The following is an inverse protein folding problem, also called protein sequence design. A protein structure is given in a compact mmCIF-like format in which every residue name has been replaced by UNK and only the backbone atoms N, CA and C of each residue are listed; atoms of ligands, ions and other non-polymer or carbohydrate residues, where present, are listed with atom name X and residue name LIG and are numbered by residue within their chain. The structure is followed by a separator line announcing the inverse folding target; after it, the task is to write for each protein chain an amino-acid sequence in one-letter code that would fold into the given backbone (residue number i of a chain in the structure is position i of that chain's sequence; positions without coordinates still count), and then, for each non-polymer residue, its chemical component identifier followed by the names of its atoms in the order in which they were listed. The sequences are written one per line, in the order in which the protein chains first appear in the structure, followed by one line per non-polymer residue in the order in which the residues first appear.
data_IF_479461840632
#
_entry.id   IF_479461840632
#
_cell.length_a   1.000
_cell.length_b   1.000
_cell.length_c   1.000
_cell.angle_alpha   90.00
_cell.angle_beta   90.00
_cell.angle_gamma   90.00
#
_symmetry.space_group_name_H-M   'P 1'
#
loop_
_entity.id
_entity.type
_entity.pdbx_description
1 polymer ?
#
# COMPACT_ATOMS: atom_id res chain seq x y z
N UNK A 1 11.30 -8.32 2.65
CA UNK A 1 12.47 -7.20 3.52
C UNK A 1 12.59 -5.90 2.22
N UNK A 2 12.57 -5.98 1.01
CA UNK A 2 13.33 -5.06 0.21
C UNK A 2 12.17 -4.05 0.13
N UNK A 3 10.96 -3.93 -0.14
CA UNK A 3 9.64 -3.18 -0.14
C UNK A 3 9.94 -2.05 1.01
N UNK A 4 10.00 -2.94 2.46
CA UNK A 4 10.31 -2.10 3.51
C UNK A 4 11.11 -1.05 4.18
N UNK A 5 12.54 -1.50 3.06
CA UNK A 5 13.44 -1.05 3.49
C UNK A 5 13.47 0.33 2.72
N UNK A 6 13.28 0.35 1.08
CA UNK A 6 12.90 1.40 0.37
C UNK A 6 12.08 2.43 0.98
N UNK A 7 10.71 2.06 1.58
CA UNK A 7 9.86 2.62 2.04
C UNK A 7 10.21 3.49 3.53
N UNK A 8 10.82 2.59 4.43
CA UNK A 8 11.29 3.45 5.87
C UNK A 8 12.92 4.50 5.41
N UNK A 9 13.32 4.38 4.28
CA UNK A 9 14.36 4.85 3.65
C UNK A 9 13.81 6.38 3.82
N UNK A 10 13.26 6.82 3.20
CA UNK A 10 12.57 7.51 2.68
C UNK A 10 11.56 8.41 3.49
N UNK A 11 10.98 7.53 4.79
CA UNK A 11 10.34 7.91 5.44
C UNK A 11 10.33 9.31 5.83
N UNK A 12 11.37 9.56 6.81
CA UNK A 12 11.78 10.72 7.13
C UNK A 12 11.98 12.31 6.20
N UNK A 13 11.88 12.20 4.63
CA UNK A 13 12.04 13.10 3.91
C UNK A 13 10.29 13.15 3.40
N UNK A 14 9.60 12.12 2.94
CA UNK A 14 8.29 12.40 2.54
C UNK A 14 7.20 12.53 3.65
N UNK A 15 7.33 11.65 5.12
CA UNK A 15 6.18 11.52 5.91
C UNK A 15 5.19 12.86 6.40
N UNK A 16 4.33 12.60 5.95
CA UNK A 16 2.82 13.64 6.13
C UNK A 16 2.26 14.12 7.57
N UNK A 17 3.43 13.12 8.96
CA UNK A 17 2.44 12.98 9.93
C UNK A 17 2.72 14.05 10.92
N UNK A 18 3.03 15.24 10.83
CA UNK A 18 3.19 16.62 11.03
C UNK A 18 2.77 17.76 10.01
N UNK A 19 2.13 17.63 9.11
CA UNK A 19 2.03 18.30 8.04
C UNK A 19 -0.09 18.72 8.11
N UNK A 20 -0.28 20.11 7.78
CA UNK A 20 -1.63 19.95 7.83
C UNK A 20 -2.73 19.21 6.89
N UNK A 21 -1.94 18.41 6.10
CA UNK A 21 -2.48 17.65 5.01
C UNK A 21 -1.82 15.88 5.44
N UNK A 22 -2.65 15.07 4.69
CA UNK A 22 -2.78 13.32 4.69
C UNK A 22 -2.31 13.24 3.73
N UNK A 23 -1.05 12.48 3.21
CA UNK A 23 -1.21 11.35 1.95
C UNK A 23 -1.05 10.10 2.34
N UNK A 24 -1.81 9.42 0.80
CA UNK A 24 -1.04 7.79 0.84
C UNK A 24 -0.99 8.10 -0.78
N UNK A 25 -0.43 7.03 -0.94
CA UNK A 25 -0.09 6.45 -2.41
C UNK A 25 0.06 4.79 -2.49
N UNK A 26 -0.59 4.68 -3.69
CA UNK A 26 -0.34 3.51 -4.60
C UNK A 26 0.83 3.06 -5.09
N UNK A 27 1.74 1.85 -4.90
CA UNK A 27 3.30 2.30 -5.65
C UNK A 27 2.99 0.11 -6.20
N UNK A 28 3.59 0.15 -7.28
CA UNK A 28 3.99 -0.98 -8.06
C UNK A 28 5.28 -1.59 -8.14
N UNK A 29 5.82 -2.45 -7.10
CA UNK A 29 6.91 -2.71 -7.62
C UNK A 29 7.85 -4.02 -8.33
N UNK A 30 8.34 -3.87 -8.97
CA UNK A 30 8.71 -4.83 -9.91
C UNK A 30 9.95 -5.51 -10.03
N UNK A 31 9.73 -7.01 -9.55
CA UNK A 31 10.85 -7.71 -9.17
C UNK A 31 11.47 -8.51 -10.40
N UNK A 32 12.84 -9.21 -9.87
CA UNK A 32 13.02 -10.15 -11.09
C UNK A 32 14.00 -11.33 -9.85
N UNK A 33 13.49 -12.44 -10.19
CA UNK A 33 14.03 -13.57 -10.08
C UNK A 33 15.24 -14.42 -10.27
N UNK A 34 16.24 -14.43 -9.53
CA UNK A 34 17.58 -15.29 -10.37
C UNK A 34 17.28 -16.69 -10.29
N UNK A 35 18.37 -17.18 -10.80
CA UNK A 35 18.62 -18.97 -10.87
C UNK A 35 18.47 -19.84 -9.41
N UNK A 36 19.20 -18.96 -8.62
CA UNK A 36 19.41 -19.01 -6.98
C UNK A 36 17.94 -18.32 -6.08
N UNK A 37 17.22 -18.32 -6.62
CA UNK A 37 16.43 -17.44 -6.39
C UNK A 37 16.25 -16.07 -5.21
N UNK A 38 17.13 -15.87 -5.62
CA UNK A 38 17.04 -14.23 -4.82
C UNK A 38 16.21 -13.34 -5.79
N UNK A 39 15.75 -12.55 -4.66
CA UNK A 39 14.99 -11.13 -5.25
C UNK A 39 15.42 -10.22 -5.81
N UNK A 40 15.46 -9.31 -6.69
CA UNK A 40 16.25 -8.46 -7.06
C UNK A 40 15.11 -7.40 -7.50
N UNK A 41 15.36 -6.24 -7.18
CA UNK A 41 13.96 -4.84 -7.03
C UNK A 41 14.66 -4.31 -8.98
N UNK A 42 13.67 -4.25 -9.53
CA UNK A 42 13.66 -3.31 -11.02
C UNK A 42 13.93 -2.28 -10.56
N UNK A 43 12.75 -1.82 -10.40
CA UNK A 43 12.22 -0.61 -10.29
C UNK A 43 10.83 -0.37 -9.58
N UNK A 44 10.05 1.00 -8.92
CA UNK A 44 9.06 1.03 -7.47
C UNK A 44 8.41 2.27 -9.21
N UNK A 45 7.21 1.93 -9.56
CA UNK A 45 5.89 2.38 -9.93
C UNK A 45 5.45 3.34 -9.01
N UNK A 46 5.41 4.73 -9.21
CA UNK A 46 5.01 5.71 -8.36
C UNK A 46 3.06 5.97 -9.36
N UNK A 47 2.72 5.37 -10.15
CA UNK A 47 1.16 5.43 -10.56
C UNK A 47 1.08 3.85 -11.09
N UNK A 48 0.71 2.90 -10.81
CA UNK A 48 0.79 1.33 -11.46
C UNK A 48 -0.36 1.52 -11.82
N UNK A 49 -0.43 0.57 -13.17
CA UNK A 49 -1.50 0.03 -13.48
C UNK A 49 -1.99 -1.49 -12.70
N UNK A 50 -3.31 -1.78 -12.87
CA UNK A 50 -3.45 -2.77 -12.26
C UNK A 50 -4.70 -4.04 -13.15
N UNK A 51 -3.72 -5.01 -13.08
CA UNK A 51 -4.67 -6.28 -13.83
C UNK A 51 -5.97 -6.07 -13.52
N UNK A 52 -6.83 -6.06 -14.55
CA UNK A 52 -7.85 -6.07 -14.53
C UNK A 52 -8.98 -6.91 -13.96
N UNK A 53 -8.75 -8.71 -13.87
CA UNK A 53 -9.11 -9.26 -12.99
C UNK A 53 -8.79 -8.55 -11.31
N UNK A 54 -8.17 -7.91 -11.16
CA UNK A 54 -7.28 -7.79 -9.67
C UNK A 54 -8.18 -6.42 -9.11
N UNK A 55 -8.45 -5.51 -10.18
CA UNK A 55 -9.07 -4.34 -10.20
C UNK A 55 -10.05 -3.68 -9.19
N UNK A 56 -11.06 -4.89 -8.78
CA UNK A 56 -12.24 -4.74 -8.06
C UNK A 56 -11.61 -4.45 -6.65
N UNK A 57 -11.28 -5.75 -6.06
CA UNK A 57 -10.66 -6.37 -5.29
C UNK A 57 -9.46 -5.22 -4.41
N UNK A 58 -8.64 -4.94 -5.12
CA UNK A 58 -7.62 -3.83 -4.76
C UNK A 58 -8.27 -2.23 -4.51
N UNK A 59 -8.97 -2.30 -5.46
CA UNK A 59 -9.80 -0.58 -5.50
C UNK A 59 -10.62 -0.99 -4.05
N UNK A 60 -11.21 -1.81 -3.88
CA UNK A 60 -12.17 -2.19 -2.55
C UNK A 60 -11.36 -1.99 -1.41
N UNK A 61 -10.23 -2.60 -1.25
CA UNK A 61 -9.04 -2.37 0.22
C UNK A 61 -8.71 -0.81 0.07
N UNK A 62 -8.18 -0.18 -1.28
CA UNK A 62 -7.57 0.80 -0.90
C UNK A 62 -8.88 2.07 -0.17
N UNK A 63 -10.13 1.89 -0.60
CA UNK A 63 -11.03 2.71 -0.18
C UNK A 63 -11.03 2.29 1.05
N UNK A 64 -11.33 0.93 1.92
CA UNK A 64 -11.07 0.41 3.21
C UNK A 64 -10.21 0.85 4.03
N UNK A 65 -9.03 0.61 3.55
CA UNK A 65 -7.81 1.01 4.24
C UNK A 65 -6.88 2.46 4.56
N UNK A 66 -7.20 2.83 3.26
CA UNK A 66 -6.68 4.82 2.82
C UNK A 66 -7.23 5.52 3.56
N UNK A 67 -8.90 5.48 2.29
CA UNK A 67 -9.54 6.77 2.60
C UNK A 67 -11.00 6.48 4.01
N UNK A 68 -11.38 5.10 3.90
CA UNK A 68 -12.62 5.12 5.31
C UNK A 68 -11.50 4.99 6.33
N UNK A 69 -10.61 5.42 6.70
CA UNK A 69 -10.08 4.89 7.88
C UNK A 69 -9.46 6.45 8.40
N UNK A 70 -9.62 7.32 7.34
CA UNK A 70 -9.62 8.85 7.94
C UNK A 70 -11.51 9.70 7.40
N UNK A 71 -12.20 9.02 7.09
CA UNK A 71 -13.09 9.55 6.23
C UNK A 71 -14.46 8.43 6.33
N UNK A 72 -14.73 8.21 7.82
CA UNK A 72 -15.64 7.14 7.93
C UNK A 72 -16.96 7.23 6.77
N UNK A 73 -17.40 6.03 6.74
CA UNK A 73 -18.56 6.18 5.41
C UNK A 73 -20.12 6.48 6.10
N UNK A 74 -20.32 6.04 7.13
CA UNK A 74 -20.99 6.18 8.40
C UNK A 74 -20.52 6.67 10.04
N UNK A 75 -21.38 7.31 10.53
CA UNK A 75 -20.85 7.62 11.98
C UNK A 75 -20.94 6.27 13.22
N UNK A 76 -21.86 5.43 12.34
CA UNK A 76 -22.29 4.00 12.93
C UNK A 76 -21.05 3.46 13.14
N UNK A 77 -20.70 2.47 14.27
CA UNK A 77 -19.65 1.72 14.32
C UNK A 77 -19.60 0.55 13.47
N UNK A 78 -18.47 0.64 12.31
CA UNK A 78 -18.51 -0.22 11.05
C UNK A 78 -18.32 -1.61 11.71
N UNK A 79 -18.46 -2.56 11.64
CA UNK A 79 -18.52 -4.16 11.95
C UNK A 79 -17.28 -4.08 10.94
N UNK A 80 -16.42 -4.90 11.57
CA UNK A 80 -15.05 -5.13 11.00
C UNK A 80 -15.62 -6.17 9.68
N UNK A 81 -15.38 -5.63 8.32
CA UNK A 81 -15.28 -6.86 7.40
C UNK A 81 -14.69 -7.58 7.00
N UNK A 82 -14.64 -8.76 6.70
CA UNK A 82 -13.90 -9.79 6.47
C UNK A 82 -12.38 -9.52 6.01
N UNK A 83 -11.62 -10.68 6.26
CA UNK A 83 -10.00 -10.94 6.20
C UNK A 83 -9.55 -9.99 5.46
N UNK A 84 -8.45 -8.07 5.45
CA UNK A 84 -8.06 -7.54 4.90
C UNK A 84 -7.09 -8.25 3.77
N UNK A 85 -7.13 -7.90 2.70
CA UNK A 85 -6.71 -8.67 1.52
C UNK A 85 -5.35 -7.74 1.20
N UNK A 86 -4.83 -6.50 1.84
CA UNK A 86 -3.55 -6.84 2.02
C UNK A 86 -2.30 -7.26 3.77
N UNK A 87 -1.42 -7.70 3.07
CA UNK A 87 -0.11 -7.70 4.37
C UNK A 87 -0.32 -6.56 4.85
N UNK A 88 -0.22 -6.60 6.34
CA UNK A 88 1.20 -5.39 6.99
C UNK A 88 1.89 -5.98 7.49
N UNK A 89 2.91 -4.80 6.64
CA UNK A 89 4.38 -5.01 6.96
C UNK A 89 5.14 -4.84 8.15
N UNK A 90 5.29 -5.54 8.93
CA UNK A 90 5.96 -5.46 10.04
C UNK A 90 6.51 -4.49 10.55
N UNK A 91 6.70 -4.24 11.54
CA UNK A 91 7.93 -3.84 13.09
C UNK A 91 9.11 -4.25 12.67
#
# INVERSE_FOLDING_TARGET
MLQRSCLMCIEPAIGTKLLPYHSFQLFGFDFMVDEDLKVWLIEVNGAPACAQRLYAELCQGIVDVAISSVFPLSDLPQKPSQQSVFIKLGS
#
